data_IF_324492273408
#
_entry.id   IF_324492273408
#
_cell.length_a   1.000
_cell.length_b   1.000
_cell.length_c   1.000
_cell.angle_alpha   90.00
_cell.angle_beta   90.00
_cell.angle_gamma   90.00
#
_symmetry.space_group_name_H-M   'P 1'
#
loop_
_entity.id
_entity.type
_entity.pdbx_description
1 polymer ?
#
# COMPACT_ATOMS: atom_id res chain seq x y z
N UNK A 1 -40.58 -39.48 -4.21
CA UNK A 1 -39.87 -38.82 -5.03
C UNK A 1 -39.13 -37.20 -4.12
N UNK A 2 -38.10 -37.34 -4.00
CA UNK A 2 -37.45 -36.00 -3.61
C UNK A 2 -37.37 -34.92 -4.59
N UNK A 3 -37.71 -33.38 -4.24
CA UNK A 3 -37.40 -32.54 -5.54
C UNK A 3 -36.32 -32.10 -5.23
N UNK A 4 -35.98 -31.41 -6.88
CA UNK A 4 -34.77 -31.19 -7.23
C UNK A 4 -33.78 -30.18 -6.76
N UNK A 5 -32.86 -30.11 -7.22
CA UNK A 5 -31.86 -29.12 -6.95
C UNK A 5 -31.58 -27.77 -7.17
N UNK A 6 -31.18 -26.73 -6.31
CA UNK A 6 -30.62 -25.35 -6.24
C UNK A 6 -29.49 -25.16 -6.19
N UNK A 7 -28.55 -24.77 -7.27
CA UNK A 7 -27.41 -24.69 -7.34
C UNK A 7 -26.68 -23.22 -6.42
N UNK A 8 -25.69 -22.83 -5.99
CA UNK A 8 -25.53 -21.89 -4.81
C UNK A 8 -25.14 -20.58 -6.10
N UNK A 9 -25.75 -19.10 -5.18
CA UNK A 9 -25.50 -17.91 -6.32
C UNK A 9 -23.73 -17.86 -6.34
N UNK A 10 -24.15 -17.11 -7.74
CA UNK A 10 -22.50 -17.00 -8.75
C UNK A 10 -22.45 -15.28 -7.81
N UNK A 11 -21.07 -15.36 -7.07
CA UNK A 11 -20.37 -13.93 -6.63
C UNK A 11 -20.07 -13.91 -7.79
N UNK A 12 -20.73 -12.20 -7.59
CA UNK A 12 -20.47 -11.06 -8.76
C UNK A 12 -19.00 -10.39 -8.50
N UNK A 13 -18.27 -10.57 -9.15
CA UNK A 13 -17.13 -9.53 -8.99
C UNK A 13 -17.27 -8.40 -9.38
N UNK A 14 -16.86 -7.35 -8.46
CA UNK A 14 -16.74 -6.01 -8.83
C UNK A 14 -15.80 -5.25 -9.55
N UNK A 15 -16.22 -4.46 -10.43
CA UNK A 15 -15.90 -4.26 -11.70
C UNK A 15 -15.02 -3.28 -11.24
N UNK A 16 -13.66 -2.90 -11.85
CA UNK A 16 -12.96 -1.99 -11.80
C UNK A 16 -13.59 -0.50 -12.27
N UNK A 17 -13.26 0.74 -11.33
CA UNK A 17 -13.48 2.15 -12.22
C UNK A 17 -12.30 2.15 -13.15
N UNK A 18 -12.83 3.74 -14.11
CA UNK A 18 -12.10 4.15 -14.63
C UNK A 18 -11.08 5.29 -14.26
N UNK A 19 -10.40 5.14 -14.03
CA UNK A 19 -9.52 6.76 -13.85
C UNK A 19 -9.15 7.81 -14.75
N UNK A 20 -9.33 9.23 -14.36
CA UNK A 20 -9.29 9.92 -15.14
C UNK A 20 -7.87 10.24 -15.57
N UNK A 21 -8.13 10.84 -16.76
CA UNK A 21 -7.13 11.02 -17.82
C UNK A 21 -5.43 12.33 -17.47
N UNK A 22 -4.17 12.55 -18.08
CA UNK A 22 -3.21 13.02 -17.52
C UNK A 22 -3.40 14.39 -18.21
N UNK A 23 -2.86 15.34 -17.62
CA UNK A 23 -2.22 16.73 -17.77
C UNK A 23 -1.05 16.68 -18.60
N UNK A 24 -0.80 16.98 -19.96
CA UNK A 24 0.03 16.85 -20.84
C UNK A 24 1.29 18.20 -19.81
N UNK A 25 2.44 17.66 -19.67
CA UNK A 25 3.54 18.72 -19.82
C UNK A 25 5.13 18.54 -20.17
N UNK A 26 5.23 18.62 -21.22
CA UNK A 26 6.32 19.38 -21.77
C UNK A 26 7.55 19.53 -20.86
N UNK A 27 9.09 19.42 -20.68
CA UNK A 27 10.00 19.73 -20.79
C UNK A 27 11.29 18.69 -20.41
N UNK A 28 12.29 18.09 -20.75
CA UNK A 28 13.98 17.59 -20.97
C UNK A 28 14.50 17.63 -19.04
N UNK A 29 15.63 17.02 -19.51
CA UNK A 29 16.78 16.76 -18.69
C UNK A 29 17.42 17.78 -17.81
N UNK A 30 18.07 17.69 -17.01
CA UNK A 30 19.17 18.16 -16.18
C UNK A 30 19.90 17.19 -15.06
N UNK A 31 20.88 16.42 -15.36
CA UNK A 31 21.76 16.46 -14.27
C UNK A 31 22.67 16.71 -13.11
N UNK A 32 22.79 16.31 -12.35
CA UNK A 32 23.34 16.93 -11.25
C UNK A 32 23.33 17.39 -10.34
N UNK A 33 23.63 17.05 -9.01
CA UNK A 33 23.24 17.81 -7.81
C UNK A 33 23.36 16.63 -6.23
N UNK A 34 24.22 16.37 -5.77
CA UNK A 34 24.30 15.73 -4.10
C UNK A 34 24.01 16.95 -3.82
N UNK A 35 22.90 16.35 -2.98
CA UNK A 35 21.97 17.06 -1.60
C UNK A 35 21.83 15.71 -0.73
N UNK A 36 22.42 15.43 0.17
CA UNK A 36 22.61 14.78 1.76
C UNK A 36 20.87 15.06 1.92
N UNK A 37 20.08 13.77 2.47
CA UNK A 37 18.44 13.86 2.91
C UNK A 37 18.24 14.90 4.07
N UNK A 38 17.98 16.09 3.81
CA UNK A 38 17.35 16.81 4.71
C UNK A 38 16.51 16.23 5.84
N UNK A 39 16.37 16.18 6.85
CA UNK A 39 15.71 15.46 7.59
C UNK A 39 14.38 16.45 8.18
N UNK A 40 13.42 16.15 7.69
CA UNK A 40 12.02 17.09 8.10
C UNK A 40 11.86 17.68 9.81
N UNK A 41 12.18 18.19 9.78
CA UNK A 41 11.93 19.17 11.06
C UNK A 41 10.60 18.98 11.20
N UNK A 42 10.12 18.59 11.55
CA UNK A 42 8.52 18.50 11.70
C UNK A 42 7.96 19.47 12.80
N UNK A 43 7.87 20.40 13.07
CA UNK A 43 7.17 21.60 13.83
C UNK A 43 5.65 20.88 14.36
N UNK A 44 5.66 19.81 15.00
CA UNK A 44 4.25 19.26 14.97
C UNK A 44 3.57 19.98 15.93
N UNK A 45 2.73 20.69 15.59
CA UNK A 45 1.40 21.46 16.09
C UNK A 45 1.17 19.90 17.35
N UNK A 46 0.96 20.33 18.40
CA UNK A 46 0.80 19.13 19.48
C UNK A 46 -1.09 18.86 19.57
N UNK A 47 -1.58 18.51 18.62
CA UNK A 47 -2.70 17.99 18.53
C UNK A 47 -2.75 16.55 19.48
N UNK A 48 -3.40 16.56 20.81
CA UNK A 48 -4.08 15.50 21.76
C UNK A 48 -4.68 14.35 21.29
N UNK A 49 -3.85 13.68 19.65
CA UNK A 49 -4.42 12.43 19.11
C UNK A 49 -3.44 11.36 19.97
N UNK A 50 -3.65 10.10 19.96
CA UNK A 50 -3.36 8.64 20.46
C UNK A 50 -1.76 8.86 20.08
N UNK A 51 -0.74 8.19 20.60
CA UNK A 51 0.52 7.92 19.80
C UNK A 51 0.46 7.32 18.25
N UNK A 52 0.55 7.94 17.72
CA UNK A 52 0.19 7.58 16.07
C UNK A 52 1.64 7.68 15.11
N UNK A 53 2.42 6.84 14.99
CA UNK A 53 3.49 7.14 13.85
C UNK A 53 3.57 6.52 12.78
N UNK A 54 3.46 7.59 11.90
CA UNK A 54 3.57 7.34 9.86
C UNK A 54 4.64 7.38 9.78
N UNK A 55 4.94 6.14 9.25
CA UNK A 55 5.97 5.10 8.39
C UNK A 55 5.70 5.16 7.26
N UNK A 56 7.04 5.58 6.56
CA UNK A 56 7.21 5.58 5.07
C UNK A 56 7.60 4.37 4.69
N UNK A 57 7.23 3.28 4.19
CA UNK A 57 7.96 2.00 3.61
C UNK A 57 8.33 2.13 2.24
N UNK A 58 9.89 2.17 1.81
CA UNK A 58 10.26 1.97 0.06
C UNK A 58 9.98 0.70 -0.18
N UNK A 59 9.34 0.64 -0.91
CA UNK A 59 9.20 -0.90 -1.36
C UNK A 59 9.61 -1.21 -2.99
N UNK A 60 9.99 -2.55 -3.24
CA UNK A 60 10.19 -3.05 -4.79
C UNK A 60 9.05 -2.16 -5.85
N UNK A 61 9.08 -1.27 -6.56
CA UNK A 61 7.56 -1.05 -7.31
C UNK A 61 6.97 -0.04 -6.53
N UNK A 62 7.29 0.84 -5.59
CA UNK A 62 6.86 1.58 -5.01
C UNK A 62 6.94 2.06 -3.60
N UNK A 63 5.15 2.88 -2.90
CA UNK A 63 6.14 3.55 -1.64
C UNK A 63 4.40 3.25 -0.40
N UNK A 64 4.97 2.57 0.48
CA UNK A 64 3.57 2.34 1.23
C UNK A 64 3.87 3.72 2.26
N UNK A 65 2.39 3.97 2.96
CA UNK A 65 2.62 4.99 3.61
C UNK A 65 1.56 4.09 4.84
N UNK A 66 2.29 3.82 6.27
CA UNK A 66 1.00 2.95 7.21
C UNK A 66 0.58 4.14 8.26
N UNK A 67 0.21 4.30 9.02
CA UNK A 67 0.08 4.96 10.60
C UNK A 67 0.03 3.75 11.34
N UNK A 68 0.94 4.03 12.00
CA UNK A 68 1.27 2.64 13.14
C UNK A 68 1.05 3.20 14.32
N UNK A 69 0.57 2.20 14.88
CA UNK A 69 0.09 2.31 16.59
C UNK A 69 0.14 1.69 17.70
N UNK A 70 -0.21 2.00 18.84
CA UNK A 70 0.40 0.67 19.84
C UNK A 70 -0.06 -0.46 19.30
N UNK A 71 -1.04 -1.06 18.88
CA UNK A 71 -2.21 -2.38 18.82
C UNK A 71 -2.81 -2.39 17.24
N UNK A 72 -2.41 -1.49 16.16
CA UNK A 72 -3.20 -1.34 15.10
C UNK A 72 -2.61 -0.60 14.14
N UNK A 73 -2.25 -0.85 12.94
CA UNK A 73 -2.06 -0.18 11.76
C UNK A 73 -2.91 -0.27 10.75
N UNK A 74 -2.95 1.19 10.12
CA UNK A 74 -3.63 1.54 8.92
C UNK A 74 -3.03 2.06 7.66
N UNK A 75 -3.32 1.52 6.76
CA UNK A 75 -2.80 1.81 5.14
C UNK A 75 -3.27 3.54 4.92
N UNK A 76 -2.46 4.53 5.41
CA UNK A 76 -3.06 6.00 4.70
C UNK A 76 -2.72 5.97 3.16
N UNK A 77 -1.63 5.60 2.53
CA UNK A 77 -1.61 5.62 0.93
C UNK A 77 -0.55 4.63 0.59
N UNK A 78 -1.07 3.79 -0.77
CA UNK A 78 0.07 3.59 -1.24
C UNK A 78 0.49 3.83 -2.72
N UNK A 79 1.51 3.99 -3.05
CA UNK A 79 1.91 4.91 -4.23
C UNK A 79 2.64 3.54 -5.12
N UNK A 80 2.13 2.94 -6.22
CA UNK A 80 2.79 2.86 -7.56
C UNK A 80 3.70 3.35 -7.95
N UNK A 81 4.93 2.74 -8.33
CA UNK A 81 6.11 3.45 -9.31
C UNK A 81 5.58 3.31 -10.80
N UNK A 82 6.29 3.90 -12.04
CA UNK A 82 5.39 3.64 -13.18
C UNK A 82 5.88 2.05 -13.79
N UNK A 83 4.58 1.80 -14.17
CA UNK A 83 4.45 0.35 -14.69
C UNK A 83 4.39 -0.83 -13.95
N UNK A 84 4.08 -0.67 -12.84
CA UNK A 84 3.58 -1.13 -11.45
C UNK A 84 2.69 -1.60 -11.20
N UNK A 85 1.77 -2.56 -11.09
CA UNK A 85 0.26 -2.86 -10.78
C UNK A 85 0.17 -2.63 -9.26
N UNK A 86 -0.80 -2.16 -8.83
CA UNK A 86 -0.75 -2.16 -7.22
C UNK A 86 -2.16 -3.03 -7.08
N UNK A 87 -1.52 -4.04 -5.95
CA UNK A 87 -3.10 -4.20 -4.97
C UNK A 87 -3.12 -4.27 -3.44
N UNK A 88 -4.21 -3.99 -3.28
CA UNK A 88 -4.28 -3.71 -1.43
C UNK A 88 -5.06 -4.61 -0.81
N UNK A 89 -4.97 -5.45 0.00
CA UNK A 89 -6.11 -6.41 1.10
C UNK A 89 -5.96 -6.15 2.21
N UNK A 90 -6.86 -6.20 3.32
CA UNK A 90 -7.35 -5.76 4.63
C UNK A 90 -7.71 -6.85 5.29
N UNK A 91 -7.66 -6.65 6.11
CA UNK A 91 -9.02 -7.59 7.71
C UNK A 91 -9.27 -7.07 8.50
N UNK A 92 -9.36 -7.68 9.81
CA UNK A 92 -9.48 -7.03 11.36
C UNK A 92 -7.95 -6.52 12.23
N UNK A 93 -7.15 -7.83 11.97
CA UNK A 93 -6.04 -7.71 12.35
C UNK A 93 -4.67 -7.85 10.70
N UNK A 94 -4.77 -6.99 9.74
CA UNK A 94 -4.09 -7.51 8.92
C UNK A 94 -3.98 -6.72 8.13
N UNK A 95 -3.14 -6.41 7.17
CA UNK A 95 -2.92 -5.52 5.75
C UNK A 95 -2.25 -5.87 4.80
N UNK A 96 -2.06 -6.52 3.31
CA UNK A 96 -1.05 -6.59 2.61
C UNK A 96 -1.18 -5.55 1.26
N UNK A 97 -0.10 -5.28 1.34
CA UNK A 97 -0.29 -4.47 0.02
C UNK A 97 0.63 -5.15 -1.52
N UNK A 98 0.41 -5.49 -2.64
CA UNK A 98 1.62 -5.96 -3.91
C UNK A 98 1.65 -5.14 -4.71
N UNK A 99 2.75 -4.90 -5.19
CA UNK A 99 3.30 -4.40 -6.39
C UNK A 99 3.84 -5.52 -7.19
N UNK A 100 3.15 -5.76 -8.46
CA UNK A 100 3.65 -6.34 -9.58
C UNK A 100 3.98 -5.80 -10.83
N UNK A 101 5.08 -6.08 -11.69
CA UNK A 101 5.76 -6.14 -12.54
C UNK A 101 6.31 -6.98 -13.56
N UNK A 102 6.29 -7.77 -14.46
CA UNK A 102 6.59 -8.59 -15.12
C UNK A 102 6.77 -9.42 -14.19
N UNK A 103 7.93 -10.39 -14.39
CA UNK A 103 8.07 -11.10 -13.38
C UNK A 103 8.55 -11.21 -12.16
N UNK A 104 8.50 -9.76 -11.88
CA UNK A 104 8.31 -9.26 -10.48
C UNK A 104 7.24 -8.80 -9.57
N UNK A 105 7.19 -9.52 -8.01
CA UNK A 105 5.90 -9.08 -7.11
C UNK A 105 7.02 -8.74 -6.14
N UNK A 106 6.44 -7.48 -5.32
CA UNK A 106 6.97 -7.21 -4.40
C UNK A 106 5.81 -6.97 -3.17
N UNK A 107 5.71 -7.72 -2.18
CA UNK A 107 4.05 -8.45 -1.01
C UNK A 107 5.11 -7.31 0.12
N UNK A 108 4.00 -6.42 1.00
CA UNK A 108 4.34 -6.05 2.46
C UNK A 108 3.26 -6.15 2.87
N UNK A 109 3.71 -7.10 4.11
CA UNK A 109 2.73 -7.66 4.96
C UNK A 109 2.35 -7.40 6.04
N UNK A 110 1.36 -6.64 6.53
CA UNK A 110 1.32 -5.90 8.05
C UNK A 110 0.27 -7.11 9.17
N UNK A 111 0.75 -7.35 9.95
CA UNK A 111 -0.16 -8.10 11.05
C UNK A 111 0.00 -7.60 12.58
N UNK A 112 -1.24 -7.78 13.30
CA UNK A 112 -1.23 -7.05 14.22
C UNK A 112 -2.06 -7.48 15.03
N UNK A 113 -1.64 -8.70 16.43
CA UNK A 113 -3.06 -9.69 17.57
C UNK A 113 -2.84 -8.98 18.92
N UNK A 114 -3.05 -7.83 18.69
CA UNK A 114 -3.15 -7.05 19.67
C UNK A 114 -2.29 -6.37 20.28
N UNK A 115 -1.21 -6.57 19.71
CA UNK A 115 0.04 -6.22 19.80
C UNK A 115 1.19 -5.39 18.57
N UNK A 116 2.13 -4.55 19.16
CA UNK A 116 2.64 -4.03 18.11
C UNK A 116 2.96 -4.43 16.38
N UNK A 117 2.47 -3.72 15.14
CA UNK A 117 2.11 -4.39 14.11
C UNK A 117 3.64 -4.71 13.65
N UNK A 118 3.63 -5.89 13.18
CA UNK A 118 4.48 -6.52 12.34
C UNK A 118 4.79 -6.55 11.19
N UNK A 119 5.48 -5.49 10.81
CA UNK A 119 6.08 -5.06 8.79
C UNK A 119 6.56 -6.09 8.46
N UNK A 120 6.00 -7.23 7.07
CA UNK A 120 7.15 -7.42 6.72
C UNK A 120 6.79 -7.32 5.06
N UNK A 121 8.16 -7.51 4.34
CA UNK A 121 8.21 -6.98 2.80
C UNK A 121 9.33 -8.39 2.32
N UNK A 122 8.34 -8.89 1.44
CA UNK A 122 9.01 -9.90 0.48
C UNK A 122 8.90 -9.41 -0.48
N UNK A 123 10.10 -10.01 -1.64
CA UNK A 123 10.22 -10.01 -3.40
C UNK A 123 9.91 -11.26 -3.85
N UNK A 124 9.56 -11.62 -4.77
CA UNK A 124 9.55 -12.84 -5.33
C UNK A 124 9.76 -12.54 -7.27
N UNK A 125 10.84 -12.63 -7.30
CA UNK A 125 11.01 -12.75 -9.01
C UNK A 125 12.56 -12.45 -9.15
N UNK A 126 12.78 -12.92 -10.45
CA UNK A 126 14.61 -13.21 -10.64
C UNK A 126 14.75 -11.75 -11.46
#
# INVERSE_FOLDING_TARGET
>A
MPPPSSAPPSAAAPSPSPDPDPPAGAATPAAAGSSAPARPSATARRSSSPPSTLHSYPMLGGRVALDVRATEARLVSAVPEAGWSMQVWHGDQWLQVNFSKDDRVSTLMVSWNGTAPNVQTFVVGN
#
